data_IF_671360030155
#
_entry.id   IF_671360030155
#
_cell.length_a   1.000
_cell.length_b   1.000
_cell.length_c   1.000
_cell.angle_alpha   90.00
_cell.angle_beta   90.00
_cell.angle_gamma   90.00
#
_symmetry.space_group_name_H-M   'P 1'
#
loop_
_entity.id
_entity.type
_entity.pdbx_description
1 polymer ?
#
# COMPACT_ATOMS: atom_id res chain seq x y z
N UNK A 1 -5.50 45.62 31.13
CA UNK A 1 -5.89 46.69 30.50
C UNK A 1 -5.17 46.13 29.01
N UNK A 2 -6.75 45.55 28.28
CA UNK A 2 -6.93 44.81 27.26
C UNK A 2 -6.71 45.81 26.08
N UNK A 3 -5.95 44.60 24.76
CA UNK A 3 -5.94 45.79 23.64
C UNK A 3 -5.63 44.13 22.51
N UNK A 4 -6.81 43.17 22.49
CA UNK A 4 -7.75 43.51 21.56
C UNK A 4 -6.82 43.65 20.36
N UNK A 5 -7.10 42.68 19.05
CA UNK A 5 -7.28 42.77 17.63
C UNK A 5 -6.67 42.48 16.92
N UNK A 6 -6.17 42.06 15.49
CA UNK A 6 -7.08 41.48 14.85
C UNK A 6 -6.33 41.07 13.24
N UNK A 7 -6.45 40.55 12.33
CA UNK A 7 -6.67 38.86 12.05
C UNK A 7 -5.44 38.43 11.23
N UNK A 8 -5.60 37.19 10.86
CA UNK A 8 -5.22 36.46 9.64
C UNK A 8 -6.03 36.95 8.64
N UNK A 9 -5.21 36.88 6.91
CA UNK A 9 -5.86 36.90 5.86
C UNK A 9 -4.34 36.30 4.87
N UNK A 10 -4.71 35.19 4.45
CA UNK A 10 -3.62 34.34 3.18
C UNK A 10 -3.70 35.81 2.16
N UNK A 11 -2.83 35.48 1.45
CA UNK A 11 -2.25 36.02 0.51
C UNK A 11 -1.82 35.26 -0.56
N UNK A 12 -2.26 34.51 -1.28
CA UNK A 12 -2.25 33.43 -2.77
C UNK A 12 -0.90 34.32 -3.51
N UNK A 13 -0.67 33.92 -4.04
CA UNK A 13 0.61 34.52 -5.42
C UNK A 13 0.63 33.09 -6.36
N UNK A 14 0.16 33.11 -7.45
CA UNK A 14 0.25 32.46 -8.37
C UNK A 14 0.71 33.04 -10.19
N UNK A 15 1.78 32.35 -10.48
CA UNK A 15 2.65 32.19 -11.72
C UNK A 15 2.90 33.76 -12.18
N UNK A 16 4.33 33.90 -13.53
CA UNK A 16 4.42 32.96 -14.24
C UNK A 16 6.18 32.80 -14.63
N UNK A 17 6.16 31.73 -16.02
CA UNK A 17 7.87 31.51 -15.61
C UNK A 17 8.40 32.66 -16.41
N UNK A 18 10.06 32.69 -16.18
CA UNK A 18 10.97 33.14 -17.53
C UNK A 18 11.69 32.62 -17.37
N UNK A 19 12.31 32.50 -19.15
CA UNK A 19 13.34 31.66 -19.20
C UNK A 19 14.68 32.48 -19.11
N UNK A 20 15.72 31.37 -19.35
CA UNK A 20 17.09 31.65 -19.47
C UNK A 20 18.35 31.66 -18.64
N UNK A 21 19.25 31.31 -18.82
CA UNK A 21 20.63 31.17 -18.66
C UNK A 21 21.11 30.90 -17.37
N UNK A 22 22.47 30.03 -16.68
CA UNK A 22 23.53 30.53 -16.59
C UNK A 22 23.66 30.52 -15.05
N UNK A 23 23.64 30.13 -14.54
CA UNK A 23 25.50 30.30 -12.85
C UNK A 23 25.36 31.95 -12.40
N UNK A 24 25.18 32.12 -11.25
CA UNK A 24 26.16 32.57 -10.02
C UNK A 24 26.03 32.09 -8.64
N UNK A 25 27.18 32.10 -8.53
CA UNK A 25 27.49 31.42 -6.98
C UNK A 25 26.78 32.42 -6.18
N UNK A 26 25.78 32.96 -4.90
CA UNK A 26 26.16 33.27 -4.00
C UNK A 26 25.79 32.53 -2.35
N UNK A 27 27.12 31.97 -2.13
CA UNK A 27 27.49 31.54 -0.60
C UNK A 27 26.94 32.60 0.16
N UNK A 28 26.05 32.09 0.92
CA UNK A 28 25.47 33.22 2.29
C UNK A 28 25.41 32.45 3.60
N UNK A 29 26.54 32.63 4.04
CA UNK A 29 26.57 31.12 5.63
C UNK A 29 25.63 32.55 6.48
N UNK A 30 24.51 32.14 7.05
CA UNK A 30 23.87 32.64 8.47
C UNK A 30 24.43 31.19 9.01
N UNK A 31 24.91 31.59 9.70
CA UNK A 31 25.36 30.55 11.20
C UNK A 31 24.39 31.59 11.97
N UNK A 32 22.88 30.83 13.05
CA UNK A 32 22.35 31.56 14.06
C UNK A 32 21.79 30.44 14.39
N UNK A 33 21.54 30.39 15.89
CA UNK A 33 21.65 29.15 16.94
C UNK A 33 20.55 28.78 17.46
N UNK A 34 19.76 28.11 17.01
CA UNK A 34 17.99 27.74 17.87
C UNK A 34 18.03 26.40 18.05
N UNK A 35 18.35 25.81 19.22
CA UNK A 35 17.86 25.07 20.27
C UNK A 35 17.39 24.08 19.98
N UNK A 36 17.94 22.75 20.54
CA UNK A 36 17.25 22.02 21.61
C UNK A 36 15.94 21.48 20.81
N UNK A 37 15.93 21.03 19.77
CA UNK A 37 14.71 19.76 19.69
C UNK A 37 14.28 18.57 20.78
N UNK A 38 13.77 18.81 21.67
CA UNK A 38 13.57 17.77 22.41
C UNK A 38 13.33 16.14 21.66
N UNK A 39 14.40 15.17 22.29
CA UNK A 39 14.13 13.84 22.02
C UNK A 39 13.05 13.73 21.85
N UNK A 40 12.19 13.43 21.12
CA UNK A 40 10.94 12.57 21.53
C UNK A 40 11.14 11.49 21.88
N UNK A 41 10.90 10.73 23.05
CA UNK A 41 11.27 9.79 23.46
C UNK A 41 10.43 8.59 22.48
N UNK A 42 11.57 8.07 21.72
CA UNK A 42 11.36 6.80 20.97
C UNK A 42 10.87 5.73 21.95
N UNK A 43 9.90 5.61 22.47
CA UNK A 43 9.32 4.05 23.18
C UNK A 43 10.25 2.80 22.69
N UNK A 44 10.49 2.31 23.25
CA UNK A 44 11.43 0.93 23.20
C UNK A 44 10.05 0.23 22.08
N UNK A 45 10.28 -0.98 20.93
CA UNK A 45 9.04 -1.49 20.46
C UNK A 45 8.24 -2.28 22.10
N UNK A 46 7.83 -1.81 22.28
CA UNK A 46 6.35 -2.71 23.29
C UNK A 46 6.63 -4.35 22.70
N UNK A 47 6.77 -5.08 23.59
CA UNK A 47 6.37 -6.72 22.91
C UNK A 47 5.16 -6.92 21.97
N UNK A 48 5.26 -7.63 21.16
CA UNK A 48 4.44 -8.00 20.30
C UNK A 48 3.72 -9.20 21.43
N UNK A 49 2.28 -9.14 20.98
CA UNK A 49 1.14 -10.01 21.21
C UNK A 49 1.94 -11.40 20.96
N UNK A 50 1.90 -12.30 21.62
CA UNK A 50 2.41 -13.78 21.04
C UNK A 50 1.24 -14.34 20.23
N UNK A 51 0.40 -14.12 19.37
CA UNK A 51 -0.38 -15.19 19.23
C UNK A 51 -0.07 -15.94 18.12
N UNK A 52 0.11 -16.97 18.14
CA UNK A 52 0.06 -18.35 17.67
C UNK A 52 -0.72 -17.85 16.19
N UNK A 53 0.13 -17.32 15.13
CA UNK A 53 -0.90 -17.91 13.46
C UNK A 53 -1.08 -18.73 13.26
N UNK A 54 -2.44 -19.45 12.74
CA UNK A 54 -2.78 -20.54 12.54
C UNK A 54 -1.52 -21.34 11.85
N UNK A 55 -1.11 -22.73 11.80
CA UNK A 55 0.08 -23.42 11.13
C UNK A 55 -0.46 -23.55 9.65
N UNK A 56 0.18 -23.32 8.79
CA UNK A 56 0.32 -23.51 7.63
C UNK A 56 -0.61 -24.68 7.27
N UNK A 57 -1.20 -24.48 5.73
CA UNK A 57 -2.12 -26.06 5.45
C UNK A 57 -0.72 -26.82 4.74
N UNK A 58 -0.77 -27.99 5.42
CA UNK A 58 0.49 -28.96 5.92
C UNK A 58 1.58 -28.87 4.56
N UNK A 59 2.50 -28.26 5.11
CA UNK A 59 4.14 -29.01 4.11
C UNK A 59 4.11 -30.25 3.64
N UNK A 60 4.29 -30.53 2.19
CA UNK A 60 4.94 -31.96 1.88
C UNK A 60 6.04 -32.41 3.10
N UNK A 61 5.91 -33.63 2.89
CA UNK A 61 6.91 -34.61 3.86
C UNK A 61 8.20 -34.24 3.92
N UNK A 62 8.96 -33.48 2.44
CA UNK A 62 10.06 -33.13 2.50
C UNK A 62 10.50 -31.58 2.58
N UNK A 63 9.96 -30.87 3.07
CA UNK A 63 9.98 -29.89 3.78
C UNK A 63 9.64 -30.33 5.13
N UNK A 64 8.63 -30.89 5.59
CA UNK A 64 8.92 -31.50 7.33
C UNK A 64 10.37 -31.73 7.74
N UNK A 65 11.03 -32.82 6.63
CA UNK A 65 12.16 -33.26 6.84
C UNK A 65 13.60 -31.74 6.65
N UNK A 66 13.41 -30.87 6.52
CA UNK A 66 14.06 -29.48 7.06
C UNK A 66 13.51 -28.78 7.89
N UNK A 67 12.52 -28.75 8.45
CA UNK A 67 12.05 -27.82 9.60
C UNK A 67 12.10 -28.80 10.69
N UNK A 68 12.37 -29.98 11.02
CA UNK A 68 12.65 -30.99 12.32
C UNK A 68 13.79 -31.57 12.70
N UNK A 69 14.89 -30.41 12.06
CA UNK A 69 16.03 -30.24 12.95
C UNK A 69 16.44 -28.99 13.23
N UNK A 70 16.41 -28.21 13.98
CA UNK A 70 17.20 -27.30 14.81
C UNK A 70 16.68 -27.77 16.64
N UNK A 71 17.92 -27.60 16.76
CA UNK A 71 18.44 -27.41 17.97
C UNK A 71 18.70 -26.03 17.81
N UNK A 72 18.93 -24.86 19.46
CA UNK A 72 19.01 -23.76 18.99
C UNK A 72 20.21 -23.39 18.82
N UNK A 73 20.98 -23.96 17.76
CA UNK A 73 22.14 -23.35 16.90
C UNK A 73 22.44 -23.34 15.47
N UNK A 74 21.04 -22.86 14.98
CA UNK A 74 20.52 -21.71 13.58
C UNK A 74 21.24 -20.76 13.71
N UNK A 75 21.54 -20.21 12.26
CA UNK A 75 22.22 -18.61 11.82
C UNK A 75 20.99 -17.58 12.85
N UNK A 76 21.23 -16.55 12.78
CA UNK A 76 20.62 -15.96 13.40
C UNK A 76 19.33 -15.20 12.66
N UNK A 77 18.09 -14.99 12.95
CA UNK A 77 17.38 -14.78 11.79
C UNK A 77 17.87 -13.51 10.76
N UNK A 78 17.45 -13.64 9.14
CA UNK A 78 17.71 -12.56 9.01
C UNK A 78 16.98 -10.92 8.88
N UNK A 79 17.68 -9.79 9.22
CA UNK A 79 16.50 -8.49 9.11
C UNK A 79 16.36 -8.41 7.40
N UNK A 80 14.60 -8.39 8.17
CA UNK A 80 13.59 -8.21 6.97
C UNK A 80 12.80 -6.98 7.17
N UNK A 81 12.80 -6.78 5.52
CA UNK A 81 11.91 -5.43 5.66
C UNK A 81 10.57 -5.40 4.52
N UNK A 82 9.43 -4.87 4.51
CA UNK A 82 8.45 -5.04 3.92
C UNK A 82 8.21 -4.45 2.79
N UNK A 83 8.55 -4.17 1.31
CA UNK A 83 7.70 -3.16 0.41
C UNK A 83 6.22 -3.08 0.88
N UNK A 84 5.63 -1.63 1.23
CA UNK A 84 5.01 -1.85 1.95
C UNK A 84 4.14 -0.37 1.39
N UNK A 85 2.71 -0.75 1.06
CA UNK A 85 1.90 0.64 0.15
C UNK A 85 0.59 0.57 0.85
N UNK A 86 0.29 -0.71 1.96
CA UNK A 86 -0.61 -0.64 2.77
C UNK A 86 -2.06 -1.52 2.37
N UNK A 87 -1.20 -1.75 1.16
CA UNK A 87 -3.01 -2.62 0.71
C UNK A 87 -2.73 -4.14 1.14
N UNK A 88 -3.84 -5.30 0.23
CA UNK A 88 -4.29 -6.83 0.95
C UNK A 88 -2.47 -7.68 0.38
N UNK A 89 -2.04 -7.15 -0.60
CA UNK A 89 -0.54 -7.68 -1.04
C UNK A 89 0.44 -7.53 0.16
N UNK A 90 1.01 -6.82 0.28
CA UNK A 90 1.87 -6.24 1.31
C UNK A 90 1.62 -6.98 2.30
N UNK A 91 0.38 -6.41 2.78
CA UNK A 91 0.09 -7.50 4.35
C UNK A 91 -0.15 -8.81 4.37
N UNK A 92 -0.61 -9.62 3.15
CA UNK A 92 -0.21 -10.86 3.08
C UNK A 92 1.36 -11.52 2.92
N UNK A 93 2.46 -11.05 2.17
CA UNK A 93 3.31 -10.62 2.18
C UNK A 93 4.72 -10.46 3.62
N UNK A 94 3.87 -9.64 4.19
CA UNK A 94 4.22 -9.46 5.89
C UNK A 94 3.76 -10.50 6.83
N UNK A 95 2.06 -10.83 6.41
CA UNK A 95 2.48 -12.43 7.41
C UNK A 95 3.19 -13.79 6.63
N UNK A 96 2.89 -13.92 5.34
CA UNK A 96 4.32 -15.38 5.17
C UNK A 96 5.58 -14.74 6.15
N UNK A 97 6.19 -13.61 5.91
CA UNK A 97 7.59 -12.95 6.30
C UNK A 97 7.67 -13.32 7.80
N UNK A 98 6.36 -13.00 8.75
CA UNK A 98 6.14 -13.19 10.33
C UNK A 98 6.32 -14.53 10.44
N UNK A 99 5.95 -15.90 9.57
CA UNK A 99 5.64 -16.68 9.83
C UNK A 99 6.63 -17.96 9.58
N UNK A 100 7.99 -16.99 9.24
CA UNK A 100 9.08 -17.25 8.78
C UNK A 100 10.27 -17.33 9.47
N UNK A 101 10.69 -18.37 10.69
CA UNK A 101 11.38 -18.08 11.71
C UNK A 101 12.67 -17.62 11.36
N UNK A 102 13.25 -17.98 10.31
CA UNK A 102 14.54 -17.16 9.11
C UNK A 102 14.44 -15.38 9.17
N UNK A 103 12.94 -14.86 9.42
CA UNK A 103 12.93 -13.87 8.89
C UNK A 103 12.85 -13.08 10.05
N UNK A 104 13.80 -11.75 10.75
CA UNK A 104 12.98 -10.28 11.72
C UNK A 104 12.54 -9.57 10.83
N UNK A 105 11.61 -9.82 10.85
CA UNK A 105 10.55 -8.57 10.39
C UNK A 105 10.97 -7.46 11.07
N UNK A 106 11.41 -5.73 10.83
CA UNK A 106 11.67 -4.98 11.30
C UNK A 106 11.31 -3.46 10.97
N UNK A 107 11.15 -3.54 9.70
CA UNK A 107 10.55 -2.21 9.02
C UNK A 107 9.51 -2.32 8.14
N UNK A 108 8.68 -1.48 7.63
CA UNK A 108 8.06 -1.18 6.52
C UNK A 108 8.86 -0.41 5.92
N UNK A 109 9.03 -0.40 4.26
CA UNK A 109 9.76 0.48 3.84
C UNK A 109 9.21 0.89 2.34
N UNK A 110 8.26 1.98 1.92
CA UNK A 110 7.84 3.14 1.45
C UNK A 110 8.77 3.69 0.40
N UNK A 111 8.75 3.24 -1.46
CA UNK A 111 10.04 3.83 -2.44
C UNK A 111 8.40 4.91 -2.94
N UNK A 112 9.21 6.48 -2.52
CA UNK A 112 8.15 7.63 -3.12
C UNK A 112 8.82 8.22 -3.66
N UNK A 113 8.11 8.65 -5.00
CA UNK A 113 9.00 9.30 -5.96
C UNK A 113 9.24 10.91 -5.53
N UNK A 114 10.74 11.42 -5.69
CA UNK A 114 10.47 13.14 -5.37
C UNK A 114 8.93 13.83 -5.52
N UNK A 115 8.40 13.26 -7.14
CA UNK A 115 7.12 14.19 -7.53
C UNK A 115 6.07 13.39 -6.57
N UNK A 116 5.41 14.27 -5.71
CA UNK A 116 3.95 13.35 -4.91
C UNK A 116 2.88 13.49 -6.29
N UNK A 117 3.02 13.40 -7.01
CA UNK A 117 1.50 13.36 -8.50
C UNK A 117 2.14 11.80 -8.64
N UNK A 118 3.39 11.28 -8.82
CA UNK A 118 4.00 10.19 -9.04
C UNK A 118 3.99 9.08 -7.91
N UNK A 119 2.78 9.27 -6.98
CA UNK A 119 2.82 8.48 -5.74
C UNK A 119 1.53 7.78 -5.78
N UNK A 120 1.81 6.22 -6.24
CA UNK A 120 0.54 5.64 -6.50
C UNK A 120 0.14 4.68 -5.35
N UNK A 121 0.66 4.43 -4.41
CA UNK A 121 0.35 3.99 -2.93
C UNK A 121 -0.98 4.85 -2.46
N UNK A 122 -1.26 4.06 -1.09
CA UNK A 122 -2.20 4.70 -0.33
C UNK A 122 -1.75 6.17 0.32
N UNK A 123 -2.95 6.45 0.92
CA UNK A 123 -1.98 8.16 1.96
C UNK A 123 -0.80 7.75 2.99
N UNK A 124 -0.21 8.78 2.99
CA UNK A 124 1.27 8.36 3.76
C UNK A 124 0.04 8.52 5.58
N UNK A 125 -1.24 8.77 5.50
CA UNK A 125 -1.15 9.02 7.12
C UNK A 125 -1.99 7.63 7.66
N UNK A 126 -2.66 6.86 6.22
CA UNK A 126 -3.08 5.09 6.28
C UNK A 126 -2.42 4.50 6.74
N UNK A 127 -0.81 4.42 5.83
CA UNK A 127 0.25 3.75 6.01
C UNK A 127 1.08 3.85 7.15
N UNK A 128 1.09 5.18 8.11
CA UNK A 128 1.99 5.57 9.25
C UNK A 128 0.64 4.34 10.24
N UNK A 129 -0.26 5.17 10.14
CA UNK A 129 -1.44 4.39 10.81
C UNK A 129 -1.40 2.75 11.29
N UNK A 130 -1.17 2.30 9.81
CA UNK A 130 -1.13 0.71 9.82
C UNK A 130 0.40 0.82 10.65
N UNK A 131 1.22 1.47 10.05
CA UNK A 131 3.01 0.89 10.88
C UNK A 131 2.94 1.01 12.77
N UNK A 132 2.00 2.17 12.80
CA UNK A 132 2.31 2.19 14.17
C UNK A 132 1.08 1.14 14.78
N UNK A 133 0.07 0.84 14.58
CA UNK A 133 -0.51 -0.59 14.90
C UNK A 133 0.19 -1.79 14.80
N UNK A 134 0.95 -2.23 13.83
CA UNK A 134 1.37 -2.85 13.71
C UNK A 134 2.87 -2.80 14.71
N UNK A 135 3.00 -1.98 15.51
CA UNK A 135 4.55 -1.32 16.11
C UNK A 135 5.72 -1.59 15.22
N UNK A 136 5.75 -1.27 13.67
CA UNK A 136 6.92 -1.46 12.94
C UNK A 136 7.27 -0.51 12.52
N UNK A 137 8.57 -0.09 12.19
CA UNK A 137 8.92 0.92 11.40
C UNK A 137 8.45 1.77 10.48
N UNK A 138 7.99 3.18 9.99
CA UNK A 138 7.53 2.72 8.67
C UNK A 138 9.12 4.11 8.13
N UNK A 139 9.72 3.34 7.02
CA UNK A 139 10.91 4.05 6.63
C UNK A 139 10.31 4.79 4.81
N UNK A 140 10.71 5.86 4.62
CA UNK A 140 10.02 6.66 3.34
C UNK A 140 11.58 6.99 2.75
N UNK A 141 11.91 5.86 1.78
CA UNK A 141 12.82 6.12 0.70
C UNK A 141 13.00 6.94 -0.52
N UNK A 142 12.87 8.02 -0.59
CA UNK A 142 13.15 8.91 -1.28
C UNK A 142 13.82 8.62 -2.84
N UNK A 143 13.04 8.62 -3.88
CA UNK A 143 14.04 8.44 -5.04
C UNK A 143 14.00 9.44 -5.94
N UNK A 144 15.53 9.83 -6.07
CA UNK A 144 15.46 10.97 -6.86
C UNK A 144 15.41 11.29 -8.27
N UNK A 145 14.78 12.29 -8.70
CA UNK A 145 14.21 12.19 -10.39
C UNK A 145 15.54 12.45 -11.23
N UNK A 146 16.79 12.62 -10.27
CA UNK A 146 18.16 12.85 -10.86
C UNK A 146 18.59 11.86 -11.91
N UNK A 147 18.18 10.43 -11.39
CA UNK A 147 18.75 9.65 -12.00
C UNK A 147 17.49 8.80 -12.75
N UNK A 148 18.11 7.52 -13.46
CA UNK A 148 16.96 6.67 -13.46
C UNK A 148 15.64 6.12 -12.56
N UNK A 149 14.90 5.60 -12.66
CA UNK A 149 14.05 5.16 -11.64
C UNK A 149 14.31 3.83 -10.98
N UNK A 150 15.17 2.58 -11.29
CA UNK A 150 15.26 1.58 -11.60
C UNK A 150 16.98 2.17 -10.65
N UNK A 151 17.93 3.50 -10.97
CA UNK A 151 18.74 3.54 -10.04
C UNK A 151 18.68 4.06 -8.75
N UNK A 152 17.58 4.76 -8.56
CA UNK A 152 16.54 4.95 -7.31
C UNK A 152 16.26 4.17 -6.45
N UNK A 153 16.21 3.11 -7.01
CA UNK A 153 15.75 1.41 -6.66
C UNK A 153 16.68 1.24 -6.21
N UNK A 154 17.75 1.10 -6.61
CA UNK A 154 18.81 0.58 -6.28
C UNK A 154 19.50 0.72 -5.26
N UNK A 155 19.71 1.92 -5.45
CA UNK A 155 19.92 3.28 -4.46
C UNK A 155 19.42 3.55 -3.12
N UNK A 156 18.09 3.25 -3.49
CA UNK A 156 17.70 3.37 -2.06
C UNK A 156 17.57 1.61 -1.42
N UNK A 157 17.42 0.75 -1.88
CA UNK A 157 17.85 -0.48 -1.45
C UNK A 157 19.03 -1.06 -1.11
N UNK A 158 20.29 -0.36 -1.42
CA UNK A 158 21.46 -0.36 -0.63
C UNK A 158 21.29 0.48 0.82
N UNK A 159 20.97 1.63 0.56
CA UNK A 159 21.02 2.58 2.01
C UNK A 159 19.84 1.10 2.84
N UNK A 160 19.33 0.88 2.17
CA UNK A 160 18.66 -0.04 3.75
C UNK A 160 19.26 -1.10 3.97
N UNK A 161 20.52 -1.75 2.77
CA UNK A 161 21.57 -2.80 3.45
C UNK A 161 22.65 -2.37 4.64
N UNK A 162 22.66 -1.20 3.99
CA UNK A 162 24.41 -0.50 4.33
C UNK A 162 23.91 0.42 5.82
N UNK A 163 22.87 0.90 5.94
CA UNK A 163 22.76 1.87 6.68
C UNK A 163 21.58 1.30 7.95
N UNK A 164 20.29 0.31 7.64
CA UNK A 164 20.02 -0.43 8.60
C UNK A 164 20.03 -2.16 8.63
N UNK A 165 21.11 -2.63 7.80
CA UNK A 165 21.70 -3.90 8.22
C UNK A 165 20.35 -4.80 7.34
N UNK A 166 19.56 -4.03 6.93
CA UNK A 166 18.66 -5.05 6.25
C UNK A 166 19.15 -6.48 5.15
N UNK A 167 18.62 -7.73 4.83
CA UNK A 167 19.26 -8.69 4.36
C UNK A 167 17.91 -9.37 3.88
N UNK A 168 16.94 -9.11 3.82
CA UNK A 168 15.52 -8.94 2.96
C UNK A 168 14.75 -7.68 2.55
N UNK A 169 14.54 -7.75 1.39
CA UNK A 169 13.22 -7.25 0.92
C UNK A 169 12.06 -7.85 0.71
N UNK A 170 10.86 -8.34 1.29
CA UNK A 170 9.75 -8.49 0.75
C UNK A 170 8.79 -8.34 0.15
N UNK A 171 8.33 -8.55 -0.88
CA UNK A 171 7.32 -7.82 -1.56
C UNK A 171 5.95 -8.35 -1.83
N UNK A 172 4.50 -7.84 -1.95
CA UNK A 172 3.75 -8.28 -2.20
C UNK A 172 3.29 -8.47 -3.69
N UNK A 173 4.44 -8.38 -4.62
CA UNK A 173 4.26 -8.22 -5.96
C UNK A 173 3.80 -10.41 -6.37
N UNK A 174 2.88 -9.98 -7.17
CA UNK A 174 2.02 -11.52 -7.82
C UNK A 174 2.47 -11.83 -8.97
N UNK A 175 2.86 -11.03 -10.33
CA UNK A 175 2.86 -11.26 -11.30
C UNK A 175 3.86 -10.28 -12.38
N UNK A 176 4.15 -10.38 -13.12
CA UNK A 176 4.86 -9.44 -14.31
C UNK A 176 3.89 -8.35 -14.25
N UNK A 177 4.38 -6.96 -13.86
CA UNK A 177 4.12 -5.90 -14.41
C UNK A 177 4.62 -6.16 -15.44
N UNK A 178 3.69 -6.03 -17.06
CA UNK A 178 4.25 -5.33 -18.26
C UNK A 178 5.35 -4.31 -18.08
N UNK A 179 6.33 -4.00 -17.39
CA UNK A 179 7.51 -3.25 -17.79
C UNK A 179 8.18 -3.60 -18.73
N UNK A 180 8.54 -2.88 -19.53
CA UNK A 180 9.40 -3.08 -21.53
C UNK A 180 10.72 -3.24 -20.79
N UNK A 181 10.81 -5.05 -21.15
CA UNK A 181 12.13 -5.83 -21.14
C UNK A 181 12.72 -5.94 -19.86
N UNK A 182 11.45 -6.66 -19.11
CA UNK A 182 11.88 -7.31 -17.60
C UNK A 182 11.35 -9.18 -17.97
N UNK A 183 12.21 -9.74 -17.64
CA UNK A 183 12.23 -11.11 -17.27
C UNK A 183 11.54 -11.87 -15.84
N UNK A 184 11.81 -10.95 -14.68
CA UNK A 184 11.63 -11.03 -13.77
C UNK A 184 10.93 -10.18 -12.76
N UNK A 185 11.13 -10.23 -11.50
CA UNK A 185 10.26 -9.23 -10.70
C UNK A 185 11.58 -8.25 -10.81
N UNK A 186 11.08 -6.97 -10.39
CA UNK A 186 11.87 -5.62 -10.47
C UNK A 186 12.36 -5.74 -9.03
N UNK A 187 12.19 -5.92 -7.84
CA UNK A 187 12.70 -5.55 -6.80
C UNK A 187 13.43 -6.41 -6.45
N UNK A 188 13.55 -7.67 -6.85
CA UNK A 188 14.59 -8.85 -7.22
C UNK A 188 15.69 -8.24 -8.23
N UNK A 189 15.83 -7.96 -9.26
CA UNK A 189 16.48 -7.35 -10.43
C UNK A 189 16.98 -6.10 -9.58
N UNK A 190 16.41 -5.08 -8.88
CA UNK A 190 17.04 -4.21 -8.26
C UNK A 190 18.08 -4.49 -7.20
N UNK A 191 17.67 -5.74 -6.52
CA UNK A 191 18.53 -6.37 -5.49
C UNK A 191 20.05 -6.80 -5.81
N UNK A 192 19.70 -8.13 -7.34
CA UNK A 192 20.85 -8.63 -8.22
C UNK A 192 21.54 -6.93 -8.85
N UNK A 193 21.15 -5.95 -9.28
CA UNK A 193 21.92 -4.96 -9.61
C UNK A 193 23.37 -4.63 -8.20
N UNK A 194 23.25 -4.61 -6.84
CA UNK A 194 23.89 -4.46 -6.28
C UNK A 194 25.13 -5.20 -6.02
N UNK A 195 26.39 -4.12 -6.38
CA UNK A 195 27.31 -4.69 -5.77
C UNK A 195 27.58 -5.03 -4.80
N UNK A 196 28.68 -6.16 -4.84
CA UNK A 196 29.14 -6.89 -3.49
C UNK A 196 27.67 -7.74 -2.88
N UNK A 197 26.04 -7.64 -3.22
CA UNK A 197 25.00 -8.64 -2.98
C UNK A 197 25.13 -8.50 -1.50
N UNK A 198 24.21 -8.75 -1.02
CA UNK A 198 23.91 -9.17 0.35
C UNK A 198 22.67 -8.52 0.84
N UNK A 199 21.88 -8.01 -0.10
CA UNK A 199 20.55 -7.93 0.12
C UNK A 199 19.45 -9.20 -0.92
N UNK A 200 18.49 -9.71 -0.42
CA UNK A 200 17.63 -10.61 -1.75
C UNK A 200 16.60 -9.73 -1.31
N UNK A 201 15.62 -10.23 -2.54
CA UNK A 201 14.30 -10.31 -2.78
C UNK A 201 13.60 -11.66 -2.17
N UNK A 202 12.64 -11.35 -1.13
CA UNK A 202 11.38 -12.50 -0.85
C UNK A 202 10.21 -12.57 -1.54
N UNK A 203 10.13 -12.91 -2.18
CA UNK A 203 8.89 -12.94 -2.97
C UNK A 203 7.50 -13.63 -2.57
N UNK A 204 7.02 -13.57 -1.55
CA UNK A 204 6.26 -15.00 -0.91
C UNK A 204 4.74 -15.20 -1.85
N UNK A 205 4.38 -14.15 -2.61
CA UNK A 205 3.25 -14.42 -3.66
C UNK A 205 3.11 -14.75 -5.17
N UNK A 206 4.65 -14.79 -5.20
CA UNK A 206 4.80 -14.75 -6.64
C UNK A 206 4.14 -15.79 -7.49
N UNK A 207 3.75 -16.04 -8.05
CA UNK A 207 2.65 -16.51 -9.62
C UNK A 207 1.95 -17.58 -8.18
N UNK A 208 1.94 -17.27 -7.26
CA UNK A 208 0.66 -17.77 -6.52
C UNK A 208 -0.55 -17.50 -6.78
N UNK A 209 -1.68 -18.64 -6.61
CA UNK A 209 -3.15 -18.46 -6.58
C UNK A 209 -3.70 -17.06 -6.56
N UNK A 210 -4.23 -16.69 -7.05
CA UNK A 210 -4.97 -15.92 -6.39
C UNK A 210 -6.76 -15.53 -5.36
N UNK A 211 -6.83 -16.87 -5.92
CA UNK A 211 -7.98 -17.36 -4.58
C UNK A 211 -7.55 -17.69 -3.55
N UNK A 212 -6.51 -18.30 -3.58
CA UNK A 212 -6.02 -18.69 -2.43
C UNK A 212 -4.98 -17.71 -1.76
N UNK A 213 -4.63 -16.87 -2.25
CA UNK A 213 -3.87 -15.62 -1.11
C UNK A 213 -5.17 -14.76 -0.98
N UNK A 214 -6.34 -14.83 -1.48
CA UNK A 214 -7.70 -14.05 -0.45
C UNK A 214 -8.12 -14.59 0.23
N UNK A 215 -8.17 -16.32 0.35
CA UNK A 215 -8.71 -16.90 1.11
C UNK A 215 -7.78 -17.41 2.63
N UNK A 216 -6.24 -17.14 2.26
CA UNK A 216 -5.07 -16.95 3.20
C UNK A 216 -5.44 -15.60 3.72
N UNK A 217 -5.69 -14.58 3.35
CA UNK A 217 -5.83 -13.49 3.96
C UNK A 217 -7.01 -13.13 4.77
N UNK A 218 -8.45 -13.00 4.41
CA UNK A 218 -9.48 -12.92 4.66
C UNK A 218 -10.07 -13.82 5.87
N UNK A 219 -9.94 -15.83 5.06
CA UNK A 219 -10.80 -16.44 5.87
C UNK A 219 -9.85 -16.88 7.03
N UNK A 220 -8.63 -17.46 6.62
CA UNK A 220 -7.47 -17.98 7.37
C UNK A 220 -6.98 -17.23 8.46
N UNK A 221 -6.92 -15.82 7.76
CA UNK A 221 -6.16 -14.33 9.21
C UNK A 221 -7.39 -13.62 9.55
N UNK A 222 -8.40 -13.79 9.28
CA UNK A 222 -9.75 -12.58 9.58
C UNK A 222 -9.20 -10.89 9.28
N UNK A 223 -8.42 -10.94 8.11
CA UNK A 223 -8.46 -9.84 7.79
C UNK A 223 -9.14 -8.93 7.23
N UNK A 224 -9.38 -7.38 7.90
CA UNK A 224 -10.60 -6.18 7.25
C UNK A 224 -9.91 -5.59 6.44
N UNK A 225 -9.97 -5.59 5.17
CA UNK A 225 -10.03 -5.23 4.08
C UNK A 225 -11.10 -4.80 3.31
N UNK A 226 -10.39 -3.46 2.73
CA UNK A 226 -11.87 -2.56 2.31
C UNK A 226 -11.11 -1.96 0.84
N UNK A 227 -11.92 -2.26 -0.35
CA UNK A 227 -11.96 -1.48 -1.82
C UNK A 227 -11.53 0.40 -1.66
N UNK A 228 -10.24 0.80 -1.89
CA UNK A 228 -10.02 1.73 -2.04
C UNK A 228 -9.93 2.21 -3.38
N UNK A 229 -9.81 1.26 -4.33
CA UNK A 229 -10.42 1.94 -5.25
C UNK A 229 -10.51 0.94 -6.66
N UNK A 230 -11.76 1.46 -7.25
CA UNK A 230 -12.22 0.29 -8.29
C UNK A 230 -12.58 0.84 -9.32
N UNK A 231 -12.40 0.20 -10.58
CA UNK A 231 -12.95 0.80 -12.06
C UNK A 231 -13.24 0.03 -13.14
N UNK A 232 -14.46 0.21 -13.81
CA UNK A 232 -14.86 0.14 -14.80
C UNK A 232 -13.90 -0.96 -15.94
N UNK A 233 -14.42 -2.11 -16.66
CA UNK A 233 -16.45 -2.84 -16.53
C UNK A 233 -16.77 -3.59 -15.36
N UNK A 234 -15.14 -3.95 -14.46
CA UNK A 234 -15.85 -4.57 -13.55
C UNK A 234 -16.46 -4.28 -12.31
N UNK A 235 -16.49 -3.24 -12.03
CA UNK A 235 -16.64 -2.85 -10.79
C UNK A 235 -17.67 -1.61 -11.08
N UNK A 236 -18.78 -1.01 -10.27
CA UNK A 236 -18.91 0.32 -10.16
C UNK A 236 -19.18 0.78 -8.75
N UNK A 237 -19.05 2.46 -8.82
CA UNK A 237 -18.71 3.22 -7.54
C UNK A 237 -19.26 2.49 -5.90
N UNK A 238 -20.18 1.89 -6.18
CA UNK A 238 -20.89 0.62 -4.72
C UNK A 238 -19.88 0.24 -4.36
N UNK A 239 -18.89 -0.58 -4.90
CA UNK A 239 -17.62 -1.82 -4.41
C UNK A 239 -16.80 -0.24 -3.83
N UNK A 240 -16.77 0.63 -3.63
CA UNK A 240 -15.48 1.74 -3.33
C UNK A 240 -15.99 1.74 -2.06
N UNK A 241 -14.92 1.75 -0.92
CA UNK A 241 -15.40 1.80 0.44
C UNK A 241 -15.99 0.66 0.75
N UNK A 242 -16.22 -0.16 -0.03
CA UNK A 242 -16.91 -1.92 0.38
C UNK A 242 -15.71 -2.51 1.27
N UNK A 243 -16.21 -3.23 2.03
CA UNK A 243 -15.46 -4.42 2.68
C UNK A 243 -15.14 -5.65 1.38
N UNK A 244 -13.66 -6.19 1.46
CA UNK A 244 -13.74 -7.39 0.96
C UNK A 244 -13.62 -8.58 1.71
N UNK A 245 -14.56 -9.12 1.52
CA UNK A 245 -15.48 -10.22 2.26
C UNK A 245 -15.47 -11.59 1.12
N UNK A 246 -15.74 -12.80 1.80
CA UNK A 246 -16.35 -13.76 0.94
C UNK A 246 -17.64 -13.39 0.30
N UNK A 247 -18.20 -12.72 0.56
CA UNK A 247 -19.17 -12.26 -0.26
C UNK A 247 -18.66 -11.83 -1.61
N UNK A 248 -18.12 -10.65 -1.43
CA UNK A 248 -17.42 -9.99 -2.24
C UNK A 248 -16.64 -10.90 -3.21
N UNK A 249 -16.05 -11.77 -2.50
CA UNK A 249 -14.94 -12.59 -3.61
C UNK A 249 -15.62 -13.54 -4.24
N UNK A 250 -17.09 -14.06 -3.46
CA UNK A 250 -17.98 -15.19 -4.67
C UNK A 250 -18.51 -14.05 -5.80
N UNK A 251 -19.11 -12.69 -5.91
CA UNK A 251 -19.12 -12.11 -6.45
C UNK A 251 -18.12 -11.67 -7.85
N UNK A 252 -16.54 -11.35 -7.11
CA UNK A 252 -15.38 -11.16 -8.12
C UNK A 252 -15.46 -12.46 -8.95
N UNK A 253 -16.06 -13.79 -8.59
CA UNK A 253 -15.85 -14.81 -9.91
C UNK A 253 -16.96 -14.85 -10.41
N UNK A 254 -17.92 -14.29 -9.93
CA UNK A 254 -18.87 -14.53 -10.97
C UNK A 254 -19.14 -13.13 -12.02
N UNK A 255 -18.39 -12.19 -11.85
CA UNK A 255 -17.94 -11.17 -12.81
C UNK A 255 -16.59 -11.90 -13.50
N UNK A 256 -15.90 -12.58 -13.04
CA UNK A 256 -15.08 -13.37 -13.96
C UNK A 256 -15.49 -14.26 -14.96
N UNK A 257 -16.58 -15.35 -14.40
CA UNK A 257 -17.07 -15.91 -15.16
C UNK A 257 -17.67 -15.44 -16.22
N UNK A 258 -18.11 -14.13 -16.22
CA UNK A 258 -19.04 -13.26 -17.16
C UNK A 258 -20.53 -14.01 -16.94
N UNK A 259 -21.06 -14.30 -15.44
CA UNK A 259 -22.05 -13.83 -15.15
C UNK A 259 -23.21 -12.85 -14.49
N UNK A 260 -22.35 -11.85 -14.43
CA UNK A 260 -23.00 -10.97 -14.02
C UNK A 260 -22.82 -9.84 -15.00
N UNK A 261 -23.30 -9.13 -16.11
CA UNK A 261 -23.60 -8.31 -17.35
C UNK A 261 -23.65 -6.81 -16.46
N UNK A 262 -22.66 -6.34 -16.42
CA UNK A 262 -22.85 -5.21 -15.41
C UNK A 262 -22.72 -3.85 -16.59
N UNK A 263 -22.14 -4.28 -17.51
CA UNK A 263 -22.03 -2.54 -18.84
C UNK A 263 -22.58 -3.51 -20.07
N UNK A 264 -23.74 -3.27 -20.60
CA UNK A 264 -24.06 -3.96 -22.32
C UNK A 264 -23.40 -2.86 -22.83
N UNK A 265 -22.31 -3.66 -23.78
CA UNK A 265 -21.66 -3.15 -24.92
C UNK A 265 -22.39 -4.00 -26.23
N UNK A 266 -22.75 -2.95 -27.40
CA UNK A 266 -23.10 -3.98 -28.12
C UNK A 266 -22.00 -4.59 -29.02
N UNK A 267 -21.87 -4.88 -29.85
CA UNK A 267 -21.53 -6.23 -31.05
C UNK A 267 -20.50 -5.28 -31.94
N UNK A 268 -21.36 -4.20 -32.77
CA UNK A 268 -20.29 -3.35 -32.83
C UNK A 268 -19.34 -2.58 -32.05
N UNK A 269 -20.01 -2.58 -30.94
CA UNK A 269 -18.85 -1.57 -29.82
C UNK A 269 -17.45 -2.72 -29.87
N UNK A 270 -17.78 -3.77 -28.87
CA UNK A 270 -17.18 -5.26 -29.03
C UNK A 270 -15.87 -5.30 -30.10
N UNK A 271 -16.53 -4.92 -31.29
CA UNK A 271 -15.47 -5.03 -32.50
C UNK A 271 -14.56 -3.83 -33.35
N UNK A 272 -14.82 -3.02 -32.27
CA UNK A 272 -13.63 -2.02 -32.62
C UNK A 272 -12.51 -1.89 -31.71
N UNK A 273 -12.54 -2.72 -30.32
CA UNK A 273 -12.05 -3.33 -29.80
C UNK A 273 -10.27 -3.87 -29.67
N UNK A 274 -9.39 -3.45 -29.09
CA UNK A 274 -8.17 -4.24 -29.41
C UNK A 274 -8.09 -6.02 -28.68
N UNK A 275 -7.31 -6.47 -28.72
CA UNK A 275 -6.95 -7.78 -28.44
C UNK A 275 -6.63 -7.47 -26.71
N UNK A 276 -6.30 -6.44 -26.32
CA UNK A 276 -5.51 -5.82 -24.63
C UNK A 276 -6.70 -4.60 -23.98
N UNK A 277 -7.96 -5.01 -24.94
CA UNK A 277 -8.97 -4.02 -24.44
C UNK A 277 -9.15 -5.15 -22.94
N UNK A 278 -9.46 -4.09 -21.80
CA UNK A 278 -9.60 -4.90 -20.41
C UNK A 278 -11.16 -4.93 -20.39
N UNK A 279 -12.34 -4.90 -21.04
CA UNK A 279 -13.42 -5.34 -21.14
C UNK A 279 -13.28 -6.45 -21.95
N UNK A 280 -12.47 -6.84 -22.74
CA UNK A 280 -11.79 -8.40 -23.33
C UNK A 280 -11.35 -9.63 -22.21
N UNK A 281 -10.65 -8.87 -21.19
CA UNK A 281 -10.18 -9.35 -20.05
C UNK A 281 -10.64 -9.94 -18.72
N UNK A 282 -10.85 -11.06 -18.50
CA UNK A 282 -11.57 -11.52 -17.60
C UNK A 282 -11.19 -11.19 -16.11
N UNK A 283 -11.95 -10.82 -15.05
CA UNK A 283 -11.18 -9.64 -13.69
C UNK A 283 -10.46 -10.63 -13.18
N UNK A 284 -9.05 -10.01 -13.03
CA UNK A 284 -8.10 -10.51 -12.12
C UNK A 284 -8.25 -10.65 -10.47
N UNK A 285 -8.44 -11.60 -10.02
CA UNK A 285 -9.04 -11.58 -8.27
C UNK A 285 -8.22 -10.93 -7.70
N UNK A 286 -6.85 -11.30 -8.06
CA UNK A 286 -5.67 -10.20 -7.58
C UNK A 286 -5.81 -8.27 -7.78
N UNK A 287 -6.60 -8.53 -8.84
CA UNK A 287 -6.54 -6.81 -9.19
C UNK A 287 -5.03 -6.39 -9.61
N UNK A 288 -4.71 -7.40 -10.18
CA UNK A 288 -3.10 -7.50 -10.50
C UNK A 288 -2.97 -6.28 -12.01
N UNK A 289 -4.34 -6.02 -12.92
CA UNK A 289 -4.04 -5.48 -14.42
C UNK A 289 -5.07 -3.77 -13.56
N UNK A 290 -4.91 -3.32 -12.33
CA UNK A 290 -5.24 -2.70 -11.83
C UNK A 290 -6.79 -2.51 -11.64
N UNK A 291 -7.83 -3.48 -11.90
CA UNK A 291 -9.09 -4.25 -11.56
C UNK A 291 -9.74 -2.79 -10.29
N UNK A 292 -8.74 -3.33 -9.23
CA UNK A 292 -9.18 -2.61 -7.99
C UNK A 292 -7.87 -2.66 -6.79
N UNK A 293 -7.85 -1.62 -6.14
CA UNK A 293 -6.97 -1.34 -5.15
C UNK A 293 -7.88 -1.24 -3.74
N UNK A 294 -6.96 -2.18 -2.70
CA UNK A 294 -7.71 -2.16 -1.45
C UNK A 294 -6.47 -1.80 -0.29
N UNK A 295 -6.97 -1.62 0.76
CA UNK A 295 -6.40 -1.15 2.01
C UNK A 295 -6.49 -2.04 3.11
N UNK A 296 -5.90 -2.47 4.02
CA UNK A 296 -5.98 -3.71 5.01
C UNK A 296 -6.11 -2.19 6.45
N UNK A 297 -7.67 -2.59 7.30
CA UNK A 297 -7.47 -1.51 8.08
C UNK A 297 -7.27 -2.31 9.59
N UNK A 298 -7.42 -3.59 9.40
CA UNK A 298 -7.20 -4.74 10.60
C UNK A 298 -6.72 -5.67 10.28
N UNK A 299 -5.86 -6.54 11.33
CA UNK A 299 -5.49 -8.04 11.39
C UNK A 299 -5.17 -8.67 11.75
N UNK A 300 -4.41 -9.55 11.99
CA UNK A 300 -3.98 -11.10 13.01
C UNK A 300 -2.79 -9.64 13.97
N UNK A 301 -1.73 -9.33 12.94
CA UNK A 301 -0.39 -8.60 13.35
C UNK A 301 -1.36 -7.40 13.74
N UNK A 302 -1.60 -6.71 13.59
CA UNK A 302 -2.37 -4.95 14.25
C UNK A 302 -2.61 -5.53 15.42
N UNK A 303 -2.31 -4.07 16.51
CA UNK A 303 -2.42 -4.36 17.75
C UNK A 303 -4.13 -3.74 17.90
N UNK A 304 -4.28 -2.91 17.35
CA UNK A 304 -5.41 -2.01 17.17
C UNK A 304 -5.99 -1.94 15.82
N UNK A 305 -7.47 -2.41 15.48
CA UNK A 305 -7.86 -1.45 14.12
C UNK A 305 -8.08 -0.30 13.33
N UNK A 306 -7.94 0.60 12.53
CA UNK A 306 -7.54 1.51 12.14
C UNK A 306 -9.04 1.89 11.59
N UNK A 307 -9.58 2.98 12.02
CA UNK A 307 -10.98 3.22 11.71
C UNK A 307 -11.05 4.71 10.65
N UNK A 308 -11.64 4.33 9.97
CA UNK A 308 -12.13 5.36 8.36
C UNK A 308 -13.13 6.73 8.82
N UNK A 309 -13.01 8.02 9.22
CA UNK A 309 -13.60 8.86 9.54
C UNK A 309 -13.94 9.76 7.97
N UNK A 310 -15.53 10.15 7.28
CA UNK A 310 -15.39 10.92 7.14
C UNK A 310 -14.90 12.43 7.12
N UNK A 311 -13.85 13.18 6.55
CA UNK A 311 -13.48 14.51 6.55
C UNK A 311 -14.47 15.81 6.87
N UNK A 312 -14.37 16.40 7.70
CA UNK A 312 -15.36 17.92 8.44
C UNK A 312 -15.27 18.50 6.78
N UNK A 313 -16.15 18.87 6.10
CA UNK A 313 -16.26 20.04 5.22
C UNK A 313 -16.52 18.98 3.66
N UNK A 314 -16.24 17.43 3.19
CA UNK A 314 -16.62 17.26 1.96
C UNK A 314 -18.23 17.70 2.12
N UNK A 315 -18.30 18.21 0.87
CA UNK A 315 -19.94 18.67 0.61
C UNK A 315 -20.39 17.15 -0.42
N UNK A 316 -21.13 16.56 0.51
CA UNK A 316 -22.00 15.67 0.22
C UNK A 316 -23.10 16.52 -0.83
N UNK A 317 -22.76 16.17 -1.87
CA UNK A 317 -24.26 16.67 -2.96
C UNK A 317 -25.36 16.67 -1.96
N UNK A 318 -25.98 17.33 -2.12
CA UNK A 318 -27.92 17.57 -1.88
C UNK A 318 -28.16 15.94 -0.99
N UNK A 319 -28.52 15.81 0.12
CA UNK A 319 -29.49 15.28 0.42
C UNK A 319 -29.65 15.40 2.68
N UNK A 320 -30.94 16.21 2.73
CA UNK A 320 -31.18 16.38 4.35
C UNK A 320 -30.10 15.92 5.58
N UNK A 321 -30.09 17.11 6.29
CA UNK A 321 -29.30 16.73 7.46
C UNK A 321 -30.28 16.01 8.50
N UNK A 322 -29.88 15.21 9.42
CA UNK A 322 -29.83 14.58 10.71
C UNK A 322 -28.90 13.58 11.00
N UNK A 323 -28.31 14.30 12.24
CA UNK A 323 -27.23 13.28 12.77
C UNK A 323 -28.01 11.94 13.09
N UNK A 324 -27.24 10.99 12.22
CA UNK A 324 -27.67 9.41 12.18
C UNK A 324 -26.40 8.48 12.26
N UNK A 325 -25.61 7.55 12.96
CA UNK A 325 -24.74 6.89 13.08
C UNK A 325 -24.29 6.35 11.85
N UNK A 326 -23.21 6.28 11.62
CA UNK A 326 -22.81 5.60 10.41
C UNK A 326 -22.61 7.08 9.18
N UNK A 327 -22.11 8.06 8.54
CA UNK A 327 -22.06 8.80 7.39
C UNK A 327 -20.99 8.12 6.74
N UNK A 328 -21.93 7.68 5.82
CA UNK A 328 -20.51 6.82 4.88
C UNK A 328 -19.97 7.32 3.98
N UNK A 329 -18.69 6.73 4.11
CA UNK A 329 -17.56 7.40 3.50
C UNK A 329 -17.74 7.27 2.18
N UNK A 330 -18.32 8.46 1.41
CA UNK A 330 -19.06 8.33 -0.16
C UNK A 330 -18.10 9.74 -0.78
N UNK A 331 -17.37 10.04 -1.11
CA UNK A 331 -16.60 11.04 -1.96
C UNK A 331 -16.25 10.06 -2.88
N UNK A 332 -16.91 9.96 -4.02
CA UNK A 332 -16.48 9.17 -4.88
C UNK A 332 -16.33 10.13 -6.24
N UNK A 333 -14.97 10.32 -6.35
CA UNK A 333 -14.57 11.40 -7.97
C UNK A 333 -14.51 10.13 -8.73
N UNK A 334 -15.46 10.43 -9.91
CA UNK A 334 -15.36 9.74 -10.98
C UNK A 334 -14.77 11.31 -11.99
N UNK A 335 -13.58 10.23 -12.83
CA UNK A 335 -12.96 11.39 -13.68
C UNK A 335 -12.68 10.45 -15.12
N UNK A 336 -12.69 11.01 -16.43
CA UNK A 336 -11.98 9.97 -17.47
C UNK A 336 -10.57 9.05 -16.52
N UNK A 337 -10.36 8.61 -17.15
CA UNK A 337 -8.75 8.13 -16.93
C UNK A 337 -8.03 8.81 -17.71
N UNK A 338 -6.92 9.80 -17.16
CA UNK A 338 -6.27 10.97 -18.34
C UNK A 338 -5.24 9.84 -19.04
N UNK A 339 -4.56 10.04 -19.92
CA UNK A 339 -4.06 9.79 -20.69
C UNK A 339 -2.08 10.26 -19.93
N UNK A 340 -1.73 9.63 -19.65
CA UNK A 340 -0.13 9.98 -19.40
C UNK A 340 0.08 10.34 -17.69
N UNK A 341 -0.90 10.57 -16.96
CA UNK A 341 -0.85 10.22 -15.63
C UNK A 341 -0.67 9.38 -14.58
N UNK A 342 -1.89 8.26 -14.93
CA UNK A 342 -2.06 7.02 -14.69
C UNK A 342 -1.01 5.78 -15.26
N UNK A 343 0.22 6.06 -15.93
CA UNK A 343 1.11 5.45 -16.88
C UNK A 343 0.73 4.06 -17.08
N UNK A 344 0.56 3.22 -15.83
CA UNK A 344 -0.08 1.66 -15.99
C UNK A 344 -0.98 0.80 -15.65
N UNK A 345 -2.47 1.28 -15.56
CA UNK A 345 -3.45 0.67 -15.05
C UNK A 345 -4.75 1.48 -15.90
N UNK A 346 -4.89 2.18 -16.52
CA UNK A 346 -6.14 2.85 -17.04
C UNK A 346 -6.10 2.90 -18.61
N UNK A 347 -6.90 2.35 -19.15
CA UNK A 347 -7.69 2.65 -20.65
C UNK A 347 -8.72 3.45 -20.78
N UNK A 348 -8.42 3.84 -22.54
CA UNK A 348 -9.30 5.03 -22.55
C UNK A 348 -10.98 5.40 -22.50
N UNK A 349 -11.77 5.61 -21.26
CA UNK A 349 -12.90 5.28 -21.69
C UNK A 349 -13.63 4.82 -20.34
N UNK A 350 -12.48 3.78 -19.53
CA UNK A 350 -12.71 3.80 -17.82
C UNK A 350 -13.07 4.59 -16.71
N UNK A 351 -13.94 4.54 -16.27
CA UNK A 351 -14.01 5.22 -15.16
C UNK A 351 -13.61 4.58 -13.70
N UNK A 352 -13.07 5.17 -13.12
CA UNK A 352 -12.02 5.37 -11.83
C UNK A 352 -13.20 6.01 -10.59
N UNK A 353 -13.34 4.88 -10.07
CA UNK A 353 -13.61 5.00 -8.74
C UNK A 353 -12.67 4.81 -7.53
N UNK A 354 -12.80 6.36 -6.40
CA UNK A 354 -11.72 5.98 -5.52
C UNK A 354 -12.46 6.65 -4.23
N UNK A 355 -11.42 5.97 -3.14
CA UNK A 355 -12.01 6.76 -1.93
C UNK A 355 -10.91 7.60 -1.28
N UNK A 356 -12.19 9.05 -1.08
CA UNK A 356 -11.62 9.98 -1.08
C UNK A 356 -12.16 10.65 0.13
N UNK A 357 -11.54 11.71 1.04
CA UNK A 357 -11.63 12.76 1.83
C UNK A 357 -12.34 11.78 3.21
N UNK A 358 -11.15 11.09 3.69
CA UNK A 358 -11.44 10.24 4.78
C UNK A 358 -9.98 11.09 5.65
N UNK A 359 -10.60 10.87 6.88
CA UNK A 359 -9.73 10.73 7.86
C UNK A 359 -9.14 9.72 8.36
N UNK A 360 -7.99 9.43 8.88
CA UNK A 360 -7.50 8.16 9.96
C UNK A 360 -8.32 8.72 11.09
N UNK A 361 -9.11 7.79 11.82
CA UNK A 361 -9.34 8.06 13.42
C UNK A 361 -8.37 7.80 14.06
N UNK A 362 -8.03 8.52 15.17
CA UNK A 362 -6.71 8.51 16.32
C UNK A 362 -6.98 6.89 17.10
N UNK A 363 -5.55 6.91 17.66
CA UNK A 363 -4.99 5.58 17.96
C UNK A 363 -5.83 5.65 19.83
N UNK A 364 -6.74 4.47 19.52
CA UNK A 364 -7.47 3.97 20.75
C UNK A 364 -6.56 4.72 22.24
N UNK A 365 -6.76 5.64 22.92
CA UNK A 365 -6.42 6.35 23.83
C UNK A 365 -5.93 5.50 25.48
N UNK A 366 -6.74 4.38 25.07
CA UNK A 366 -6.52 3.24 26.25
C UNK A 366 -6.26 1.65 25.28
N UNK A 367 -4.81 1.75 24.92
CA UNK A 367 -3.87 0.41 23.85
C UNK A 367 -3.83 -0.23 24.99
N UNK A 368 -4.77 -0.72 26.05
CA UNK A 368 -4.16 -1.63 26.42
C UNK A 368 -4.77 -2.90 25.92
N UNK A 369 -4.21 -3.94 26.06
CA UNK A 369 -3.95 -5.54 25.03
C UNK A 369 -5.02 -6.12 25.36
N UNK A 370 -6.19 -5.70 26.40
CA UNK A 370 -7.34 -6.06 26.75
C UNK A 370 -8.90 -5.91 25.76
N UNK A 371 -8.14 -5.03 25.07
CA UNK A 371 -9.49 -4.89 24.06
C UNK A 371 -9.85 -5.96 22.98
N UNK A 372 -9.07 -6.52 22.95
CA UNK A 372 -8.75 -7.83 21.71
C UNK A 372 -9.29 -9.07 22.34
N UNK A 373 -9.40 -9.04 23.84
CA UNK A 373 -10.18 -10.43 24.46
C UNK A 373 -11.87 -10.74 24.97
N UNK A 374 -12.57 -9.78 23.79
CA UNK A 374 -13.88 -10.04 24.35
C UNK A 374 -14.58 -10.63 22.39
#
# INVERSE_FOLDING_TARGET
>A
MEIDSVPDKCVFAVAVPSRQSSLYRCMLLLLYPVASIHSEKIHPPLPFPSIPLPPRQKMTREEQTIAGGSGANGPPPEKCCISWTGGKDCNLALLECWRDPSLNVTDLVVFRPESRADFEAHPMELMKAQADSLGLALRVMVLSASQSYRDAYVDAIRRLRDDLGIRVIATGDMDLVEIENSSDNYIKECCEMLPGGGIRAYLPLWKAEREDCLRTLLVDNGCKVVFSCVKSPWFDASWCGRTLDETAVREMEAIRRGEVDRVSFTEAERSGWGTKDPRRIPLDLGGENGEYHSMVLDGPLYRYGIELRAAPGGDAGGIDSRPTASVPLRSVVSGPAKNGEDRWWTYTGQTRWSLVGFEVGGVPENGSPEARER
#
